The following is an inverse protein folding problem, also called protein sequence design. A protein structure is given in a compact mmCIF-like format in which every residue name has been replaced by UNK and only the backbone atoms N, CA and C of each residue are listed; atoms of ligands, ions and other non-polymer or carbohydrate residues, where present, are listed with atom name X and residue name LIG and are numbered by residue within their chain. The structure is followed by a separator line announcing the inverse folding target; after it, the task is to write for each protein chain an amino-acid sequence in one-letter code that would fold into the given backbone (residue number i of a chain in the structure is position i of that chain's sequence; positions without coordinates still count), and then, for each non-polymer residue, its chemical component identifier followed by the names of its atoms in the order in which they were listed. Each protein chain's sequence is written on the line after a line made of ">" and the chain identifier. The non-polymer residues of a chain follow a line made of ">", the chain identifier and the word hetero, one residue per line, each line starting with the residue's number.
data_IF_410639629932
#
_entry.id   IF_410639629932
#
_cell.length_a   1.000
_cell.length_b   1.000
_cell.length_c   1.000
_cell.angle_alpha   90.00
_cell.angle_beta   90.00
_cell.angle_gamma   90.00
#
_symmetry.space_group_name_H-M   'P 1'
#
loop_
_entity.id
_entity.type
_entity.pdbx_description
1 polymer ?
#
# COMPACT_ATOMS: atom_id res chain seq x y z
N UNK A 1 0.41 12.49 1.14
CA UNK A 1 -1.01 11.56 1.37
C UNK A 1 -1.79 12.21 0.52
N UNK A 2 -2.84 12.18 -0.38
CA UNK A 2 -3.55 12.63 -1.67
C UNK A 2 -4.97 11.93 -1.17
N UNK A 3 -5.23 10.68 -0.65
CA UNK A 3 -6.54 10.59 0.19
C UNK A 3 -7.26 10.48 1.53
N UNK A 4 -7.59 10.58 1.98
CA UNK A 4 -8.01 10.41 2.93
C UNK A 4 -8.59 8.91 3.16
N UNK A 5 -8.86 7.51 3.91
CA UNK A 5 -8.57 6.37 3.58
C UNK A 5 -9.34 6.18 4.87
N UNK A 6 -10.57 4.92 4.96
CA UNK A 6 -10.89 4.47 6.37
C UNK A 6 -9.99 2.73 6.12
N UNK A 7 -9.77 2.40 7.21
CA UNK A 7 -9.25 0.91 7.44
C UNK A 7 -8.46 0.62 6.09
N UNK A 8 -7.07 1.36 6.01
CA UNK A 8 -6.05 1.00 4.57
C UNK A 8 -5.69 -0.06 5.12
N UNK A 9 -4.93 -0.89 4.32
CA UNK A 9 -4.02 -2.09 4.68
C UNK A 9 -2.30 -1.14 4.89
N UNK A 10 -1.68 -1.39 5.58
CA UNK A 10 -0.05 -0.76 6.05
C UNK A 10 0.53 -1.85 5.98
N UNK A 11 2.17 -1.53 5.25
CA UNK A 11 3.15 -2.33 5.25
C UNK A 11 4.58 -1.61 5.07
N UNK A 12 5.55 -2.04 5.64
CA UNK A 12 6.59 -1.54 5.58
C UNK A 12 7.80 -2.64 4.50
N UNK A 13 8.11 -2.02 3.34
CA UNK A 13 9.27 -2.68 2.81
C UNK A 13 10.48 -1.42 2.36
N UNK A 14 12.12 -1.94 2.17
CA UNK A 14 12.80 -1.41 1.93
C UNK A 14 12.71 0.08 2.29
N UNK A 15 12.75 -0.42 3.28
CA UNK A 15 12.24 1.24 4.37
C UNK A 15 11.31 2.81 3.50
N UNK A 16 10.21 2.06 3.12
CA UNK A 16 9.40 2.21 2.43
C UNK A 16 7.86 2.32 3.33
N UNK A 17 6.70 3.27 3.74
CA UNK A 17 5.59 3.01 4.23
C UNK A 17 4.84 2.92 2.73
N UNK A 18 4.05 1.53 2.76
CA UNK A 18 2.75 1.17 1.84
C UNK A 18 1.61 1.78 2.51
N UNK A 19 0.66 2.02 1.78
CA UNK A 19 -0.89 2.51 2.31
C UNK A 19 -1.74 1.78 0.93
N UNK A 20 -2.45 0.61 1.52
CA UNK A 20 -3.28 -0.03 0.28
C UNK A 20 -4.32 0.06 0.64
N UNK A 21 -5.50 0.07 -0.31
CA UNK A 21 -6.80 0.48 -0.55
C UNK A 21 -7.64 0.79 0.38
N UNK A 22 -8.11 0.27 1.33
CA UNK A 22 -9.53 1.36 2.32
C UNK A 22 -10.50 1.49 1.32
N UNK A 23 -11.47 2.57 2.39
CA UNK A 23 -13.03 3.06 1.82
C UNK A 23 -13.13 4.77 1.95
N UNK A 24 -13.24 5.14 1.00
CA UNK A 24 -13.59 7.02 0.77
C UNK A 24 -14.90 6.79 0.76
N UNK A 25 -15.58 6.04 1.11
CA UNK A 25 -17.09 6.02 0.59
C UNK A 25 -17.36 4.88 -0.67
N UNK A 26 -16.09 4.65 -1.03
CA UNK A 26 -16.42 3.07 -2.27
C UNK A 26 -14.98 2.51 -1.66
N UNK A 27 -14.88 0.87 -2.64
CA UNK A 27 -13.76 1.05 -2.46
C UNK A 27 -12.60 0.88 -2.70
N UNK A 28 -11.40 1.77 -2.56
CA UNK A 28 -10.09 2.52 -3.16
C UNK A 28 -9.36 1.66 -3.49
N UNK A 29 -9.40 1.70 -5.22
CA UNK A 29 -8.53 0.66 -5.79
C UNK A 29 -7.33 1.58 -6.45
N UNK A 30 -6.61 1.99 -5.18
CA UNK A 30 -5.01 2.68 -5.07
C UNK A 30 -4.56 2.43 -4.19
N UNK A 31 -3.03 2.67 -4.32
CA UNK A 31 -2.26 2.36 -2.93
C UNK A 31 -1.45 3.63 -2.70
N UNK A 32 -0.71 4.16 -1.81
CA UNK A 32 -0.09 5.45 -1.62
C UNK A 32 1.77 4.43 -0.96
N UNK A 33 2.48 5.80 -1.54
CA UNK A 33 3.89 5.18 -1.03
C UNK A 33 4.40 6.21 -0.35
N UNK A 34 4.97 6.12 0.51
CA UNK A 34 5.93 7.29 1.30
C UNK A 34 6.99 6.94 1.51
N UNK A 35 8.09 7.62 1.15
CA UNK A 35 9.87 7.80 0.85
C UNK A 35 9.51 9.11 2.42
N UNK A 36 10.33 8.74 3.33
CA UNK A 36 10.51 9.28 4.31
C UNK A 36 11.97 10.18 3.86
N UNK A 37 12.35 9.83 3.13
CA UNK A 37 13.88 10.50 2.66
C UNK A 37 13.83 11.55 1.92
N UNK A 38 12.70 11.73 0.83
CA UNK A 38 12.69 12.42 0.57
C UNK A 38 11.27 13.31 0.55
N UNK A 39 10.64 12.97 1.63
CA UNK A 39 9.31 13.02 2.15
C UNK A 39 8.00 13.29 1.00
N UNK A 40 8.34 12.35 0.61
CA UNK A 40 7.36 12.79 -0.46
C UNK A 40 6.36 11.12 -0.70
N UNK A 41 5.38 11.80 -1.26
CA UNK A 41 3.95 10.58 -1.69
C UNK A 41 3.84 10.48 -3.16
N UNK A 42 3.98 8.96 -3.27
CA UNK A 42 3.37 8.31 -5.18
C UNK A 42 2.26 7.41 -4.48
N UNK A 43 1.55 8.34 -5.40
CA UNK A 43 0.13 7.38 -5.78
C UNK A 43 -0.23 6.22 -6.76
N UNK A 44 -0.33 5.43 -6.84
CA UNK A 44 -0.16 4.06 -7.83
C UNK A 44 -1.59 3.66 -7.45
N UNK A 45 -1.87 2.80 -8.70
CA UNK A 45 -3.03 2.02 -8.93
C UNK A 45 -3.12 0.30 -8.86
N UNK A 46 -3.98 -0.45 -8.08
CA UNK A 46 -3.75 -1.63 -7.68
C UNK A 46 -4.36 -2.62 -9.21
N UNK A 47 -3.75 -3.35 -9.63
CA UNK A 47 -3.67 -4.27 -10.27
C UNK A 47 -4.91 -4.85 -10.83
N UNK A 48 -5.54 -5.16 -9.48
CA UNK A 48 -6.99 -5.50 -9.22
C UNK A 48 -7.95 -4.60 -9.24
N UNK A 49 -8.69 -4.29 -9.58
CA UNK A 49 -10.29 -3.23 -8.52
C UNK A 49 -11.00 -3.89 -8.26
N UNK A 50 -11.64 -2.98 -7.37
CA UNK A 50 -13.14 -3.56 -6.90
C UNK A 50 -12.50 -4.34 -5.82
N UNK A 51 -11.68 -5.04 -5.18
CA UNK A 51 -11.32 -5.71 -4.17
C UNK A 51 -10.86 -4.82 -2.93
N UNK A 52 -11.75 -5.71 -1.74
CA UNK A 52 -11.68 -5.08 -0.51
C UNK A 52 -9.89 -5.57 0.20
N UNK A 53 -8.98 -4.85 0.88
CA UNK A 53 -7.97 -5.35 1.34
C UNK A 53 -8.35 -5.06 2.60
N UNK A 54 -7.88 -6.50 3.44
CA UNK A 54 -8.23 -6.58 5.42
C UNK A 54 -7.26 -6.03 5.68
N UNK A 55 -5.71 -6.11 4.94
CA UNK A 55 -4.63 -6.24 5.41
C UNK A 55 -3.65 -6.08 4.86
N UNK A 56 -2.44 -5.76 5.25
CA UNK A 56 -1.09 -5.83 4.44
C UNK A 56 0.09 -6.64 4.79
N UNK A 57 0.48 -7.69 5.11
CA UNK A 57 1.92 -8.00 5.23
C UNK A 57 3.33 -7.81 3.84
N UNK A 58 4.15 -8.09 4.84
CA UNK A 58 5.74 -8.37 3.73
C UNK A 58 6.03 -9.64 4.79
N UNK A 59 6.61 -10.42 3.47
CA UNK A 59 7.01 -11.82 3.25
C UNK A 59 8.54 -11.51 2.41
N UNK A 60 9.96 -11.58 3.40
CA UNK A 60 11.37 -11.47 2.24
C UNK A 60 11.23 -12.88 2.28
N UNK A 61 11.19 -13.54 0.62
CA UNK A 61 12.05 -14.41 0.14
C UNK A 61 13.09 -14.74 0.21
N UNK A 62 13.46 -16.11 1.05
CA UNK A 62 14.90 -16.10 1.72
C UNK A 62 15.66 -16.59 -0.36
N UNK A 63 16.80 -16.07 -0.33
CA UNK A 63 17.67 -16.51 -1.46
C UNK A 63 18.03 -17.78 -1.80
N UNK A 64 17.40 -18.50 -1.28
CA UNK A 64 17.97 -19.99 -1.62
C UNK A 64 16.60 -21.11 -1.70
N UNK A 65 16.28 -20.27 -2.84
CA UNK A 65 15.36 -21.26 -3.71
C UNK A 65 15.67 -21.09 -5.26
N UNK A 66 16.64 -21.83 -6.38
CA UNK A 66 17.09 -21.99 -7.33
C UNK A 66 16.43 -24.01 -7.53
#
# INVERSE_FOLDING_TARGET
>A
MNLCRFCPGVAVLDGLLYVFGGETGSIVDTFEIYNPNTNTWTLERLSRNGVRIYGAIVVNRPHHYH
#
